data_IF_322243752385
#
_entry.id   IF_322243752385
#
_cell.length_a   1.000
_cell.length_b   1.000
_cell.length_c   1.000
_cell.angle_alpha   90.00
_cell.angle_beta   90.00
_cell.angle_gamma   90.00
#
_symmetry.space_group_name_H-M   'P 1'
#
loop_
_entity.id
_entity.type
_entity.pdbx_description
1 polymer ?
#
# COMPACT_ATOMS: atom_id res chain seq x y z
N UNK A 1 14.59 0.38 -2.30
CA UNK A 1 13.56 -0.11 -0.99
C UNK A 1 12.92 1.07 -0.15
N UNK A 2 13.45 2.15 -0.61
CA UNK A 2 13.06 3.62 0.07
C UNK A 2 11.76 3.84 -0.44
N UNK A 3 11.82 4.06 -2.18
CA UNK A 3 10.72 4.06 -2.97
C UNK A 3 9.55 3.57 -3.08
N UNK A 4 9.73 1.86 -2.96
CA UNK A 4 8.90 1.23 -2.91
C UNK A 4 7.70 1.10 -1.42
N UNK A 5 8.63 1.64 -0.70
CA UNK A 5 8.10 1.51 0.92
C UNK A 5 7.23 2.73 0.54
N UNK A 6 7.68 4.18 -0.02
CA UNK A 6 6.66 5.12 0.02
C UNK A 6 5.49 5.05 -1.05
N UNK A 7 5.64 4.21 -2.00
CA UNK A 7 4.57 3.88 -2.99
C UNK A 7 3.67 2.90 -2.41
N UNK A 8 3.96 1.91 -1.61
CA UNK A 8 3.31 0.83 -1.15
C UNK A 8 2.01 1.51 0.07
N UNK A 9 2.95 2.53 0.94
CA UNK A 9 2.11 3.02 1.72
C UNK A 9 1.38 4.64 1.36
N UNK A 10 1.66 4.63 0.18
CA UNK A 10 0.57 5.86 -0.31
C UNK A 10 -0.78 5.42 -0.79
N UNK A 11 -0.83 4.01 -1.68
CA UNK A 11 -1.79 3.50 -1.09
C UNK A 11 -3.28 3.88 -0.44
N UNK A 12 -2.95 3.93 0.81
CA UNK A 12 -3.45 3.93 2.32
C UNK A 12 -3.97 5.44 1.81
N UNK A 13 -3.64 6.80 1.09
CA UNK A 13 -4.18 7.59 1.35
C UNK A 13 -4.61 8.25 -0.04
N UNK A 14 -4.76 7.03 -1.15
CA UNK A 14 -4.83 7.91 -2.51
C UNK A 14 -6.09 8.29 -2.15
N UNK A 15 -7.50 7.99 -1.64
CA UNK A 15 -8.84 7.76 -1.84
C UNK A 15 -9.07 8.93 -0.76
N UNK A 16 -8.35 9.46 0.30
CA UNK A 16 -8.44 11.02 1.23
C UNK A 16 -9.09 11.80 0.64
N UNK A 17 -8.34 12.76 -0.10
CA UNK A 17 -8.48 13.89 -1.21
C UNK A 17 -9.72 13.55 -1.94
N UNK A 18 -10.12 12.79 -2.31
CA UNK A 18 -11.67 12.16 -3.19
C UNK A 18 -12.43 11.77 -2.89
N UNK A 19 -12.51 12.36 -1.48
CA UNK A 19 -13.88 12.01 -0.60
C UNK A 19 -14.92 12.79 -1.05
N UNK A 20 -15.36 13.74 -1.56
CA UNK A 20 -16.28 14.63 -1.97
C UNK A 20 -17.02 14.38 -4.11
N UNK A 21 -15.74 14.02 -4.20
CA UNK A 21 -15.52 13.30 -5.56
C UNK A 21 -16.56 12.28 -5.71
N UNK A 22 -16.10 10.99 -4.73
CA UNK A 22 -16.61 10.08 -4.13
C UNK A 22 -17.96 9.99 -4.00
N UNK A 23 -18.15 10.83 -2.98
CA UNK A 23 -19.80 11.20 -2.76
C UNK A 23 -21.07 11.84 -3.85
N UNK A 24 -20.14 12.41 -4.52
CA UNK A 24 -21.25 12.88 -6.19
C UNK A 24 -21.24 11.87 -6.81
N UNK A 25 -19.97 10.79 -7.61
CA UNK A 25 -20.42 10.07 -8.16
C UNK A 25 -20.83 9.10 -7.36
N UNK A 26 -21.37 8.21 -6.61
CA UNK A 26 -21.93 7.24 -5.71
C UNK A 26 -23.10 7.63 -5.51
N UNK A 27 -23.77 9.17 -5.12
CA UNK A 27 -24.88 9.35 -5.01
C UNK A 27 -25.16 9.39 -3.35
N UNK A 28 -23.85 9.29 -2.78
CA UNK A 28 -23.97 8.95 -1.70
C UNK A 28 -23.54 10.07 -0.64
N UNK A 29 -23.94 10.00 0.63
CA UNK A 29 -23.62 10.91 2.11
C UNK A 29 -22.06 10.89 2.08
N UNK A 30 -21.23 12.18 2.35
CA UNK A 30 -19.92 12.12 2.97
C UNK A 30 -19.72 10.96 4.20
N UNK A 31 -20.60 11.06 5.18
CA UNK A 31 -20.38 9.72 6.26
C UNK A 31 -20.21 8.47 5.09
N UNK A 32 -20.76 8.20 4.30
CA UNK A 32 -21.02 6.75 3.91
C UNK A 32 -19.64 6.53 3.30
N UNK A 33 -19.14 7.77 2.30
CA UNK A 33 -17.69 7.53 1.81
C UNK A 33 -16.80 7.40 2.80
N UNK A 34 -16.61 8.16 3.83
CA UNK A 34 -16.01 8.54 5.18
C UNK A 34 -16.21 6.94 5.99
N UNK A 35 -16.76 5.94 5.68
CA UNK A 35 -16.91 4.84 6.50
C UNK A 35 -15.94 3.74 5.62
N UNK A 36 -16.37 3.70 4.42
CA UNK A 36 -15.48 3.02 3.17
C UNK A 36 -14.23 3.43 3.44
N UNK A 37 -13.72 4.68 3.86
CA UNK A 37 -12.17 5.14 4.18
C UNK A 37 -11.75 4.73 5.24
N UNK A 38 -12.82 4.86 6.32
CA UNK A 38 -12.15 3.87 7.37
C UNK A 38 -11.96 2.44 7.30
N UNK A 39 -12.87 1.80 6.57
CA UNK A 39 -12.66 0.47 6.11
C UNK A 39 -10.91 0.07 6.19
N UNK A 40 -10.37 0.99 4.85
CA UNK A 40 -9.28 0.93 4.52
C UNK A 40 -8.22 0.95 6.12
N UNK A 41 -8.21 1.49 6.94
CA UNK A 41 -7.38 2.05 8.35
C UNK A 41 -8.20 0.76 8.91
N UNK A 42 -9.09 0.73 8.89
CA UNK A 42 -9.58 -0.59 9.69
C UNK A 42 -8.35 -1.92 9.24
N UNK A 43 -8.67 -2.47 8.19
CA UNK A 43 -8.25 -3.21 7.32
C UNK A 43 -7.08 -3.48 7.52
N UNK A 44 -6.15 -1.94 7.20
CA UNK A 44 -4.62 -2.19 7.76
C UNK A 44 -4.46 -2.63 8.95
N UNK A 45 -4.59 -2.06 10.31
CA UNK A 45 -4.97 -2.79 11.20
C UNK A 45 -4.86 -4.36 11.19
N UNK A 46 -5.74 -4.86 10.94
CA UNK A 46 -5.88 -6.19 10.56
C UNK A 46 -4.69 -6.55 10.26
N UNK A 47 -4.39 -6.33 8.93
CA UNK A 47 -2.97 -6.81 7.99
C UNK A 47 -1.73 -6.72 8.92
N UNK A 48 -1.57 -5.38 9.81
CA UNK A 48 -0.40 -5.12 11.03
C UNK A 48 -0.34 -6.41 11.62
N UNK A 49 -1.56 -6.89 12.24
CA UNK A 49 -1.98 -8.01 13.37
C UNK A 49 -1.79 -9.61 12.97
N UNK A 50 -2.30 -9.73 11.53
CA UNK A 50 -2.29 -10.87 10.80
C UNK A 50 -0.92 -11.28 9.49
N UNK A 51 -0.85 -9.91 9.08
CA UNK A 51 -0.26 -10.60 7.69
C UNK A 51 2.01 -9.96 8.32
N UNK A 52 2.24 -9.55 9.04
CA UNK A 52 3.46 -8.92 9.64
C UNK A 52 4.25 -10.15 10.25
N UNK A 53 3.39 -10.73 11.33
CA UNK A 53 3.71 -12.02 11.60
C UNK A 53 4.29 -12.96 10.46
N UNK A 54 3.98 -12.45 9.45
CA UNK A 54 4.12 -14.23 8.77
C UNK A 54 5.22 -13.47 7.71
N UNK A 55 5.73 -12.38 8.29
CA UNK A 55 6.96 -12.24 7.69
C UNK A 55 8.23 -12.80 8.45
N UNK A 56 8.20 -12.84 9.20
CA UNK A 56 9.05 -13.96 9.99
C UNK A 56 8.66 -15.24 10.01
N UNK A 57 7.59 -16.02 9.67
CA UNK A 57 7.48 -17.16 9.50
C UNK A 57 7.94 -17.75 7.81
N UNK A 58 7.36 -16.66 6.98
CA UNK A 58 8.02 -17.06 5.28
C UNK A 58 8.95 -16.25 4.86
N UNK A 59 9.19 -16.79 3.78
CA UNK A 59 10.75 -15.70 2.63
C UNK A 59 9.50 -14.44 2.56
N UNK A 60 10.31 -13.58 3.00
CA UNK A 60 9.75 -12.05 3.09
C UNK A 60 9.81 -11.71 1.32
N UNK A 61 10.58 -12.12 0.44
CA UNK A 61 10.52 -11.85 -0.73
C UNK A 61 9.45 -12.14 -1.25
N UNK A 62 9.12 -13.65 -1.18
CA UNK A 62 7.77 -14.55 -1.95
C UNK A 62 6.60 -13.32 -0.86
N UNK A 63 6.78 -13.54 -0.01
CA UNK A 63 5.53 -12.93 1.03
C UNK A 63 5.06 -11.49 0.59
N UNK A 64 6.27 -10.21 0.15
CA UNK A 64 5.92 -9.06 0.20
C UNK A 64 5.82 -9.04 -1.65
N UNK A 65 6.05 -9.92 -2.39
CA UNK A 65 5.48 -10.11 -3.65
C UNK A 65 4.27 -10.44 -3.74
N UNK A 66 3.75 -11.33 -3.04
CA UNK A 66 2.31 -12.23 -2.94
C UNK A 66 1.41 -11.05 -2.99
N UNK A 67 1.64 -10.15 -1.47
CA UNK A 67 1.01 -9.24 -1.36
C UNK A 67 0.86 -8.13 -1.78
N UNK A 68 1.81 -7.79 -2.66
CA UNK A 68 1.66 -6.86 -3.36
C UNK A 68 0.79 -7.09 -5.06
N UNK A 69 0.88 -8.41 -5.49
CA UNK A 69 0.18 -9.00 -6.00
C UNK A 69 -1.46 -8.62 -5.88
N UNK A 70 -1.74 -8.74 -4.35
CA UNK A 70 -3.40 -8.98 -4.13
C UNK A 70 -3.13 -7.30 -3.90
N UNK A 71 -2.24 -6.62 -3.73
CA UNK A 71 -2.67 -5.06 -3.36
C UNK A 71 -2.80 -4.34 -5.11
N UNK A 72 -2.47 -4.67 -6.07
CA UNK A 72 -2.41 -4.76 -7.61
C UNK A 72 -4.03 -5.00 -7.80
N UNK A 73 -4.62 -6.40 -7.48
CA UNK A 73 -5.93 -6.38 -8.17
C UNK A 73 -6.80 -5.89 -7.36
N UNK A 74 -6.64 -5.19 -5.82
CA UNK A 74 -7.49 -5.06 -5.38
C UNK A 74 -7.59 -3.34 -5.71
N UNK A 75 -6.49 -2.74 -6.17
CA UNK A 75 -6.47 -1.33 -6.83
C UNK A 75 -7.32 -1.37 -8.12
N UNK A 76 -7.33 -2.47 -8.90
CA UNK A 76 -7.90 -2.33 -10.00
C UNK A 76 -9.29 -2.63 -10.01
N UNK A 77 -9.85 -3.50 -9.09
CA UNK A 77 -11.45 -3.48 -8.95
C UNK A 77 -11.55 -2.27 -8.09
N UNK A 78 -10.82 -1.35 -7.37
CA UNK A 78 -11.38 0.02 -7.11
C UNK A 78 -11.41 0.74 -8.22
N UNK A 79 -10.49 0.81 -9.20
CA UNK A 79 -10.12 1.40 -10.33
C UNK A 79 -11.80 1.39 -11.26
N UNK A 80 -12.42 0.09 -10.99
CA UNK A 80 -13.44 -0.46 -12.33
C UNK A 80 -15.00 -0.39 -11.21
N UNK A 81 -14.68 0.29 -10.33
CA UNK A 81 -15.86 -0.18 -9.04
C UNK A 81 -17.04 0.71 -9.13
N UNK A 82 -18.05 -0.13 -9.46
CA UNK A 82 -19.66 0.32 -9.96
C UNK A 82 -20.05 0.57 -8.91
N UNK A 83 -20.17 0.67 -7.31
CA UNK A 83 -20.98 0.78 -6.48
C UNK A 83 -20.03 1.59 -5.37
N UNK A 84 -20.27 2.22 -4.42
CA UNK A 84 -19.75 2.42 -2.94
C UNK A 84 -18.98 0.95 -2.06
N UNK A 85 -19.91 0.31 -2.22
CA UNK A 85 -20.09 -1.59 -1.51
C UNK A 85 -18.90 -1.90 -2.31
N UNK A 86 -18.89 -2.19 -3.44
CA UNK A 86 -17.88 -2.72 -4.07
C UNK A 86 -16.07 -1.80 -3.81
N UNK A 87 -16.30 -0.57 -4.13
CA UNK A 87 -14.81 0.33 -3.39
C UNK A 87 -14.67 0.18 -2.14
N UNK A 88 -15.61 0.24 -1.10
CA UNK A 88 -15.12 -0.23 0.24
C UNK A 88 -15.11 -1.68 0.60
N UNK A 89 -14.85 -2.79 -0.52
CA UNK A 89 -14.65 -4.05 -0.47
C UNK A 89 -13.10 -4.22 -1.02
N UNK A 90 -12.75 -3.49 -1.90
CA UNK A 90 -11.26 -3.39 -2.58
C UNK A 90 -10.72 -2.51 -1.54
N UNK A 91 -10.95 -1.50 -0.80
CA UNK A 91 -10.14 -0.72 -0.01
C UNK A 91 -9.75 -1.57 1.48
N UNK A 92 -10.89 -3.24 1.90
CA UNK A 92 -10.22 -3.85 2.93
C UNK A 92 -9.40 -4.29 2.36
N UNK A 93 -9.13 -5.09 1.12
CA UNK A 93 -8.08 -5.83 0.33
C UNK A 93 -6.81 -5.12 0.32
N UNK A 94 -7.16 -3.71 0.03
CA UNK A 94 -6.09 -2.67 -0.15
C UNK A 94 -4.88 -2.24 1.06
N UNK A 95 -5.69 -2.18 2.10
CA UNK A 95 -5.87 -2.22 3.61
C UNK A 95 -4.90 -3.05 4.17
N UNK A 96 -5.22 -4.51 4.10
CA UNK A 96 -4.71 -5.45 4.28
C UNK A 96 -3.58 -5.76 3.73
N UNK A 97 -3.61 -5.24 3.08
CA UNK A 97 -2.21 -5.73 2.09
C UNK A 97 -0.84 -4.43 1.75
N UNK A 98 -1.68 -3.06 2.27
CA UNK A 98 -0.77 -1.90 2.33
C UNK A 98 0.44 -2.59 3.67
N UNK A 99 0.24 -3.48 4.27
CA UNK A 99 1.51 -3.50 5.43
C UNK A 99 2.68 -4.17 5.05
N UNK A 100 2.88 -4.48 3.57
CA UNK A 100 4.17 -4.55 2.79
C UNK A 100 5.28 -3.90 3.26
N UNK A 101 4.78 -2.91 3.51
CA UNK A 101 5.67 -1.40 3.75
C UNK A 101 6.51 -2.00 5.13
N UNK A 102 5.73 -2.56 5.67
CA UNK A 102 5.71 -3.08 7.59
C UNK A 102 7.36 -3.92 7.55
N UNK A 103 6.71 -5.15 6.49
CA UNK A 103 7.72 -6.16 6.34
C UNK A 103 9.32 -5.54 5.77
N UNK A 104 9.13 -4.76 4.87
CA UNK A 104 10.42 -4.23 4.21
C UNK A 104 11.48 -3.12 5.13
N UNK A 105 10.76 -2.90 5.74
CA UNK A 105 11.33 -1.65 7.07
C UNK A 105 12.64 -2.70 7.73
N UNK A 106 12.21 -3.27 8.37
CA UNK A 106 12.95 -4.70 9.27
C UNK A 106 13.98 -4.97 8.53
N UNK A 107 13.45 -5.47 6.84
CA UNK A 107 14.36 -6.67 5.99
C UNK A 107 15.31 -5.58 5.63
N UNK A 108 14.84 -3.99 5.25
CA UNK A 108 15.79 -3.50 5.20
C UNK A 108 17.20 -3.15 6.04
N UNK A 109 16.90 -3.16 7.49
CA UNK A 109 17.66 -3.30 8.28
C UNK A 109 18.56 -4.61 8.61
N UNK A 110 18.27 -5.65 8.10
CA UNK A 110 18.93 -6.77 7.63
C UNK A 110 19.77 -7.08 7.14
N UNK A 111 19.54 -5.90 6.03
CA UNK A 111 20.27 -5.88 4.34
C UNK A 111 21.22 -5.06 5.02
N UNK A 112 21.48 -4.27 6.08
CA UNK A 112 22.28 -2.54 6.18
C UNK A 112 23.82 -3.80 6.21
N UNK A 113 24.73 -2.75 5.90
CA UNK A 113 26.08 -2.95 6.83
C UNK A 113 26.12 -2.88 8.37
N UNK A 114 27.33 -3.72 9.07
CA UNK A 114 26.95 -3.70 10.51
C UNK A 114 27.47 -2.55 10.58
N UNK A 115 26.48 -1.80 11.87
CA UNK A 115 26.51 -0.43 12.09
C UNK A 115 25.39 1.08 11.37
N UNK A 116 25.20 0.47 10.42
CA UNK A 116 24.09 1.29 9.55
C UNK A 116 23.15 1.29 9.57
N UNK A 117 22.40 0.12 9.97
CA UNK A 117 21.42 -0.34 10.37
C UNK A 117 20.15 1.00 10.81
N UNK A 118 20.53 1.97 11.31
CA UNK A 118 19.72 2.74 12.08
C UNK A 118 19.47 3.96 10.57
N UNK A 119 20.76 3.85 9.88
CA UNK A 119 20.78 5.36 8.92
C UNK A 119 19.48 4.70 7.68
N UNK A 120 19.84 3.11 7.91
CA UNK A 120 18.75 3.21 6.33
C UNK A 120 17.91 2.64 6.83
N UNK A 121 16.89 2.53 8.16
CA UNK A 121 16.28 2.09 8.39
C UNK A 121 15.28 4.14 8.45
N UNK A 122 16.13 4.49 8.87
CA UNK A 122 15.57 6.55 8.76
C UNK A 122 15.54 6.57 7.11
N UNK A 123 16.52 6.27 6.20
CA UNK A 123 16.25 6.57 4.46
C UNK A 123 14.59 5.77 4.52
N UNK A 124 14.44 4.60 4.87
CA UNK A 124 13.40 3.90 4.55
C UNK A 124 12.09 4.93 4.36
N UNK A 125 12.22 4.64 5.92
CA UNK A 125 10.75 6.24 6.71
C UNK A 125 10.74 7.15 6.62
N UNK A 126 12.03 7.75 5.95
CA UNK A 126 11.65 8.95 5.10
C UNK A 126 11.16 8.77 3.74
N UNK A 127 11.78 8.07 2.93
CA UNK A 127 10.67 7.57 1.67
C UNK A 127 9.49 7.42 1.99
N UNK A 128 8.76 6.51 3.29
CA UNK A 128 7.41 6.35 3.56
C UNK A 128 7.08 7.47 3.87
N UNK A 129 7.39 8.83 4.94
CA UNK A 129 6.92 9.68 4.97
C UNK A 129 6.82 10.64 3.59
N UNK A 130 7.76 10.94 2.80
CA UNK A 130 7.35 11.85 1.65
C UNK A 130 6.12 10.83 0.55
N UNK A 131 6.17 10.01 0.44
CA UNK A 131 4.82 8.18 -0.37
C UNK A 131 3.69 9.09 0.39
N UNK A 132 3.14 9.30 1.74
CA UNK A 132 2.33 9.97 2.46
C UNK A 132 1.40 11.40 1.76
N UNK A 133 2.52 11.98 1.82
CA UNK A 133 2.85 13.74 1.30
C UNK A 133 2.40 13.23 -0.32
N UNK A 134 3.39 12.85 -1.13
CA UNK A 134 3.30 12.95 -2.22
C UNK A 134 1.19 12.07 -2.82
N UNK A 135 1.17 11.54 -1.95
CA UNK A 135 0.20 10.67 -2.25
C UNK A 135 -1.24 11.51 -2.32
N UNK A 136 -1.28 12.79 -1.54
CA UNK A 136 -2.67 13.38 -1.59
C UNK A 136 -2.30 14.01 -2.23
N UNK A 137 -1.20 14.95 -3.16
CA UNK A 137 -0.61 15.67 -4.02
C UNK A 137 -1.41 15.06 -5.24
N UNK A 138 -0.68 14.19 -5.51
CA UNK A 138 -1.37 13.38 -7.00
C UNK A 138 -2.32 13.12 -6.84
N UNK A 139 -2.69 12.60 -5.99
CA UNK A 139 -4.16 11.94 -6.15
C UNK A 139 -5.26 13.26 -6.56
N UNK A 140 -4.91 14.75 -5.96
CA UNK A 140 -5.89 15.31 -6.25
C UNK A 140 -6.12 15.88 -7.80
N UNK A 141 -4.68 16.18 -7.99
CA UNK A 141 -3.79 16.25 -9.41
C UNK A 141 -4.57 15.34 -10.83
N UNK A 142 -4.32 14.68 -9.95
CA UNK A 142 -4.69 13.83 -11.00
C UNK A 142 -6.37 13.48 -11.03
N UNK A 143 -7.12 13.17 -10.50
CA UNK A 143 -8.38 13.31 -10.25
C UNK A 143 -9.09 14.50 -10.90
N UNK A 144 -8.30 15.60 -10.75
CA UNK A 144 -9.00 17.16 -11.22
C UNK A 144 -8.70 17.00 -12.35
N UNK A 145 -7.81 16.11 -13.40
CA UNK A 145 -7.62 15.79 -14.85
C UNK A 145 -8.29 14.92 -15.58
N UNK A 146 -8.45 13.75 -14.94
CA UNK A 146 -8.19 12.39 -15.57
C UNK A 146 -9.28 11.93 -14.71
N UNK A 147 -9.79 12.10 -13.47
CA UNK A 147 -10.88 11.70 -13.22
C UNK A 147 -10.44 10.40 -11.74
N UNK A 148 -11.23 10.11 -10.97
CA UNK A 148 -10.59 9.79 -9.38
C UNK A 148 -10.29 8.10 -10.40
N UNK A 149 -10.99 7.85 -10.98
CA UNK A 149 -10.76 6.15 -11.72
C UNK A 149 -8.89 6.30 -11.91
N UNK A 150 -8.34 6.87 -12.86
CA UNK A 150 -6.92 6.86 -12.97
C UNK A 150 -6.03 7.48 -11.50
N UNK A 151 -6.33 7.46 -10.56
CA UNK A 151 -5.63 7.47 -9.56
C UNK A 151 -5.69 5.92 -9.11
N UNK A 152 -6.20 5.52 -8.86
CA UNK A 152 -6.36 3.81 -8.70
C UNK A 152 -5.05 2.74 -10.01
N UNK A 153 -5.98 3.80 -10.97
CA UNK A 153 -5.31 2.50 -12.24
C UNK A 153 -3.68 3.20 -12.14
N UNK A 154 -3.36 4.55 -11.76
CA UNK A 154 -2.06 4.94 -11.34
C UNK A 154 -0.99 3.82 -10.39
N UNK A 155 -2.08 4.11 -9.02
CA UNK A 155 -1.29 3.18 -8.03
C UNK A 155 -0.73 1.48 -7.97
N UNK A 156 -2.10 1.07 -8.90
CA UNK A 156 -2.18 -0.42 -9.55
C UNK A 156 -0.89 -0.67 -10.10
N UNK A 157 -0.56 0.49 -11.30
CA UNK A 157 0.95 0.33 -12.07
C UNK A 157 1.76 0.51 -11.47
N UNK A 158 1.88 1.74 -10.52
CA UNK A 158 3.18 2.24 -9.74
C UNK A 158 3.61 0.72 -8.72
N UNK A 159 2.45 0.31 -8.24
CA UNK A 159 2.38 -0.98 -7.32
C UNK A 159 2.79 -1.89 -7.71
N UNK A 160 2.86 -2.48 -9.06
CA UNK A 160 3.07 -3.25 -9.84
C UNK A 160 4.54 -3.49 -10.05
N UNK A 161 4.83 -2.17 -10.65
CA UNK A 161 6.22 -2.13 -11.00
C UNK A 161 7.33 -2.20 -9.52
N UNK A 162 7.05 -1.64 -8.58
CA UNK A 162 7.49 -2.11 -7.10
C UNK A 162 7.40 -3.72 -7.04
N UNK A 163 6.47 -4.11 -7.40
CA UNK A 163 6.65 -5.69 -6.80
C UNK A 163 7.26 -6.11 -8.13
N UNK A 164 7.51 -6.50 -8.92
CA UNK A 164 8.22 -6.65 -10.45
C UNK A 164 10.16 -6.27 -9.94
N UNK A 165 10.40 -4.45 -9.19
CA UNK A 165 11.40 -4.55 -9.04
C UNK A 165 11.97 -5.19 -7.55
N UNK A 166 10.97 -5.47 -6.72
CA UNK A 166 11.27 -6.05 -5.58
C UNK A 166 11.42 -7.62 -5.95
N UNK A 167 10.52 -8.50 -6.96
CA UNK A 167 10.71 -9.72 -6.97
C UNK A 167 12.34 -9.68 -7.48
N UNK A 168 12.79 -8.51 -8.27
CA UNK A 168 14.33 -9.19 -9.00
C UNK A 168 15.67 -8.61 -8.21
N UNK A 169 14.92 -7.68 -6.87
CA UNK A 169 16.50 -6.99 -6.39
C UNK A 169 16.62 -7.67 -5.12
N UNK A 170 15.29 -8.25 -4.51
CA UNK A 170 15.42 -8.82 -3.24
C UNK A 170 15.94 -10.00 -3.22
N UNK A 171 17.05 -10.14 -2.16
CA UNK A 171 17.78 -11.55 -1.96
C UNK A 171 16.64 -12.81 -1.56
N UNK A 172 17.06 -13.81 -1.65
CA UNK A 172 16.34 -14.88 -0.95
C UNK A 172 17.17 -14.97 0.46
N UNK A 173 16.10 -14.78 1.29
CA UNK A 173 16.79 -15.19 2.32
C UNK A 173 15.75 -15.84 3.48
N UNK A 174 16.92 -17.09 3.77
CA UNK A 174 15.98 -17.93 4.79
C UNK A 174 14.75 -17.12 5.97
N UNK A 175 13.86 -18.08 6.48
CA UNK A 175 13.04 -17.19 7.62
C UNK A 175 14.07 -17.66 8.91
N UNK A 176 13.71 -16.33 9.45
CA UNK A 176 13.96 -16.01 10.53
C UNK A 176 14.21 -17.05 11.68
N UNK A 177 13.25 -17.93 11.74
CA UNK A 177 12.69 -18.95 13.12
C UNK A 177 12.59 -20.34 11.98
N UNK A 178 13.97 -20.61 12.99
CA UNK A 178 14.54 -22.11 12.33
C UNK A 178 13.48 -23.19 13.61
N UNK A 179 12.78 -23.57 12.86
CA UNK A 179 11.66 -24.86 13.58
C UNK A 179 12.77 -26.05 14.24
#
# INVERSE_FOLDING_TARGET
MTFATGAIVANLYYAQPLEATLAEQFGASTGAVGAALTVIQVAYAVGLATVVPLGDLLQRRRLVVAVLAVTVAGLVVAATAPSLAVLGSAFAVVGVTAVAAQVLVPFAAQLARPGEQGRTVGTVMSGLLIGVLIARVVSGLVADWLGWRAVFVLAAVLTALCALTLWRTLPVVAPSVRT
#
